data_IF_266138454597
#
_entry.id   IF_266138454597
#
_cell.length_a   1.000
_cell.length_b   1.000
_cell.length_c   1.000
_cell.angle_alpha   90.00
_cell.angle_beta   90.00
_cell.angle_gamma   90.00
#
_symmetry.space_group_name_H-M   'P 1'
#
loop_
_entity.id
_entity.type
_entity.pdbx_description
1 polymer ?
#
# COMPACT_ATOMS: atom_id res chain seq x y z
N UNK A 1 -37.22 -23.10 3.13
CA UNK A 1 -37.31 -23.97 1.83
C UNK A 1 -38.00 -23.13 0.69
N UNK A 2 -36.95 -22.35 0.04
CA UNK A 2 -38.08 -21.31 -1.38
C UNK A 2 -37.17 -21.39 -2.19
N UNK A 3 -37.10 -22.08 -3.46
CA UNK A 3 -36.93 -21.61 -4.59
C UNK A 3 -37.34 -20.66 -5.46
N UNK A 4 -36.54 -19.59 -5.87
CA UNK A 4 -36.71 -19.05 -7.15
C UNK A 4 -35.03 -18.83 -7.92
N UNK A 5 -34.61 -19.45 -8.52
CA UNK A 5 -34.99 -19.59 -9.95
C UNK A 5 -34.91 -18.45 -11.22
N UNK A 6 -33.94 -18.31 -12.12
CA UNK A 6 -34.11 -17.45 -13.27
C UNK A 6 -33.09 -16.58 -13.17
N UNK A 7 -33.05 -15.68 -14.57
CA UNK A 7 -32.69 -16.83 -15.39
C UNK A 7 -30.97 -16.26 -16.09
N UNK A 8 -30.16 -17.33 -16.64
CA UNK A 8 -28.94 -17.08 -17.58
C UNK A 8 -29.37 -15.98 -19.03
N UNK A 9 -28.26 -15.02 -18.96
CA UNK A 9 -28.02 -14.29 -19.90
C UNK A 9 -26.48 -14.51 -20.66
N UNK A 10 -26.70 -15.43 -21.84
CA UNK A 10 -25.86 -15.42 -22.75
C UNK A 10 -26.33 -15.10 -23.76
N UNK A 11 -25.17 -14.24 -25.00
CA UNK A 11 -25.69 -14.03 -26.55
C UNK A 11 -26.03 -12.47 -26.34
N UNK A 12 -25.42 -11.25 -26.84
CA UNK A 12 -24.72 -11.53 -28.32
C UNK A 12 -24.24 -9.82 -28.54
N UNK A 13 -23.55 -9.56 -29.86
CA UNK A 13 -23.12 -10.27 -30.69
C UNK A 13 -21.43 -9.56 -31.25
N UNK A 14 -20.22 -10.36 -31.73
CA UNK A 14 -19.78 -10.12 -33.00
C UNK A 14 -19.54 -8.62 -33.64
N UNK A 15 -18.65 -7.95 -33.66
CA UNK A 15 -18.54 -6.59 -34.60
C UNK A 15 -17.37 -7.28 -35.65
N UNK A 16 -17.83 -7.74 -36.36
CA UNK A 16 -16.53 -7.79 -37.89
C UNK A 16 -17.25 -6.66 -38.50
N UNK A 17 -15.84 -6.07 -39.18
CA UNK A 17 -15.51 -6.31 -40.22
C UNK A 17 -15.78 -3.91 -40.17
N UNK A 18 -14.40 -4.04 -40.23
CA UNK A 18 -13.43 -2.16 -41.26
C UNK A 18 -12.40 -2.71 -41.68
N UNK A 19 -12.42 -3.05 -42.68
CA UNK A 19 -11.03 -2.26 -43.57
C UNK A 19 -11.83 -1.57 -44.34
N UNK A 20 -10.93 -1.47 -45.62
CA UNK A 20 -8.95 -0.40 -45.29
C UNK A 20 -9.48 0.80 -45.95
N UNK A 21 -8.42 1.97 -45.79
CA UNK A 21 -7.99 3.02 -46.46
C UNK A 21 -6.78 2.94 -46.68
N UNK A 22 -5.99 2.55 -47.85
CA UNK A 22 -4.80 2.91 -48.30
C UNK A 22 -4.93 4.73 -48.99
N UNK A 23 -3.91 5.28 -47.83
CA UNK A 23 -3.04 6.48 -48.42
C UNK A 23 -1.60 6.44 -48.97
N UNK A 24 -1.31 5.88 -50.29
CA UNK A 24 -0.15 6.24 -50.78
C UNK A 24 0.31 7.71 -50.77
N UNK A 25 1.31 8.23 -49.76
CA UNK A 25 1.89 9.50 -50.13
C UNK A 25 3.23 9.16 -50.34
N UNK A 26 4.08 9.15 -51.80
CA UNK A 26 5.17 10.20 -52.40
C UNK A 26 5.72 10.59 -51.66
N UNK A 27 6.87 9.67 -51.60
CA UNK A 27 8.52 9.95 -51.12
C UNK A 27 8.42 11.96 -51.84
N UNK A 28 8.96 12.67 -50.76
CA UNK A 28 9.95 13.63 -51.00
C UNK A 28 11.28 13.42 -50.32
N UNK A 29 12.07 13.33 -51.79
CA UNK A 29 13.42 13.30 -51.54
C UNK A 29 13.97 14.52 -51.23
N UNK A 30 14.30 14.93 -49.99
CA UNK A 30 14.85 16.21 -49.12
C UNK A 30 16.38 15.47 -48.98
N UNK A 31 17.17 16.31 -49.96
CA UNK A 31 18.28 16.09 -50.39
C UNK A 31 19.05 17.28 -48.30
N UNK A 32 19.17 16.64 -47.84
CA UNK A 32 19.67 16.88 -46.35
C UNK A 32 21.20 17.46 -46.88
N UNK A 33 21.65 18.47 -47.32
CA UNK A 33 22.90 19.17 -47.32
C UNK A 33 23.21 19.32 -45.80
N UNK A 34 23.82 18.42 -44.85
CA UNK A 34 24.16 18.53 -43.38
C UNK A 34 25.54 19.41 -43.58
N UNK A 35 24.86 20.57 -42.99
CA UNK A 35 26.02 21.10 -43.08
C UNK A 35 26.36 21.11 -41.61
N UNK A 36 27.20 20.59 -41.02
CA UNK A 36 27.72 20.57 -40.23
C UNK A 36 28.57 21.76 -39.53
N UNK A 37 27.35 22.80 -38.71
CA UNK A 37 27.60 23.75 -38.51
C UNK A 37 28.72 23.13 -36.99
N UNK A 38 29.97 23.56 -37.15
CA UNK A 38 31.48 23.73 -36.92
C UNK A 38 31.27 24.66 -35.17
N UNK A 39 30.21 24.06 -34.68
CA UNK A 39 29.71 24.91 -33.42
C UNK A 39 31.05 24.94 -32.45
N UNK A 40 31.34 26.47 -32.55
CA UNK A 40 32.64 26.99 -31.75
C UNK A 40 32.51 26.71 -30.46
N UNK A 41 34.10 26.13 -29.74
CA UNK A 41 33.80 25.58 -28.89
C UNK A 41 33.29 26.37 -27.47
N UNK A 42 32.91 27.57 -27.63
CA UNK A 42 32.22 28.21 -26.60
C UNK A 42 31.03 28.41 -26.53
N UNK A 43 30.00 27.66 -27.43
CA UNK A 43 28.66 27.32 -27.81
C UNK A 43 28.51 25.81 -27.02
N UNK A 44 29.60 25.12 -26.95
CA UNK A 44 29.44 23.55 -27.06
C UNK A 44 29.60 23.90 -25.44
N UNK A 45 30.77 24.42 -24.65
CA UNK A 45 30.80 24.94 -23.17
C UNK A 45 29.68 25.50 -22.62
N UNK A 46 29.00 26.60 -23.02
CA UNK A 46 27.48 27.12 -22.50
C UNK A 46 26.38 25.41 -22.34
N UNK A 47 26.62 25.21 -23.56
CA UNK A 47 25.63 23.89 -23.53
C UNK A 47 25.79 22.85 -22.48
N UNK A 48 26.91 22.32 -22.00
CA UNK A 48 27.45 21.18 -21.34
C UNK A 48 27.26 22.07 -19.83
N UNK A 49 27.28 23.57 -19.92
CA UNK A 49 27.40 23.72 -18.70
C UNK A 49 25.04 24.10 -17.98
N UNK A 50 24.75 24.70 -19.20
CA UNK A 50 23.26 24.42 -19.06
C UNK A 50 22.69 22.69 -18.49
N UNK A 51 23.27 21.72 -19.57
CA UNK A 51 22.65 20.60 -19.07
C UNK A 51 23.10 19.72 -18.05
N UNK A 52 24.30 20.50 -17.29
CA UNK A 52 24.69 20.86 -15.76
C UNK A 52 23.91 21.47 -14.80
N UNK A 53 23.02 22.51 -15.30
CA UNK A 53 22.39 23.20 -14.40
C UNK A 53 20.85 22.11 -14.13
N UNK A 54 20.80 21.89 -15.36
CA UNK A 54 19.49 21.19 -15.48
C UNK A 54 19.25 19.94 -14.40
N UNK A 55 20.22 19.50 -14.42
CA UNK A 55 20.47 17.69 -13.88
C UNK A 55 20.72 18.03 -12.76
N UNK A 56 21.33 19.24 -12.02
CA UNK A 56 21.42 19.33 -10.87
C UNK A 56 20.27 19.70 -9.75
N UNK A 57 19.32 20.96 -10.71
CA UNK A 57 18.10 21.31 -10.35
C UNK A 57 17.09 19.87 -10.10
N UNK A 58 16.78 19.21 -11.50
CA UNK A 58 16.30 18.17 -11.26
C UNK A 58 16.72 17.17 -9.83
N UNK A 59 17.78 16.30 -9.65
CA UNK A 59 18.29 16.13 -8.76
C UNK A 59 17.84 16.85 -7.37
N UNK A 60 17.89 17.80 -7.10
CA UNK A 60 17.18 18.29 -5.92
C UNK A 60 15.72 18.34 -5.61
N UNK A 61 15.08 18.27 -6.79
CA UNK A 61 13.48 17.89 -7.07
C UNK A 61 13.13 16.53 -6.40
N UNK A 62 13.99 15.74 -6.63
CA UNK A 62 13.96 14.00 -6.25
C UNK A 62 14.22 13.83 -5.39
N UNK A 63 15.22 14.76 -4.07
CA UNK A 63 15.59 14.32 -2.85
C UNK A 63 13.95 14.26 -1.99
N UNK A 64 12.94 13.69 -2.43
CA UNK A 64 11.83 13.21 -1.14
C UNK A 64 12.19 13.69 -0.02
N UNK A 65 11.60 14.98 0.77
CA UNK A 65 11.97 14.79 2.08
C UNK A 65 11.78 13.37 2.96
N UNK A 66 12.75 12.90 3.32
CA UNK A 66 12.46 11.90 3.95
C UNK A 66 11.65 12.76 5.43
N UNK A 67 10.58 13.34 5.33
CA UNK A 67 9.63 13.19 6.18
C UNK A 67 9.82 12.17 7.66
N UNK A 68 10.53 12.01 7.99
CA UNK A 68 10.30 11.30 10.00
C UNK A 68 8.87 11.23 9.91
N UNK A 69 8.44 10.10 9.57
CA UNK A 69 7.29 9.57 9.49
C UNK A 69 7.02 9.00 10.95
N UNK A 70 6.77 9.69 12.02
CA UNK A 70 6.58 9.36 13.34
C UNK A 70 6.12 7.58 12.81
N UNK A 71 6.64 7.11 12.65
CA UNK A 71 6.00 5.63 13.01
C UNK A 71 5.40 5.16 14.42
N UNK A 72 4.42 5.50 14.35
CA UNK A 72 3.72 5.53 15.59
C UNK A 72 3.81 3.80 16.08
N UNK A 73 5.27 3.86 16.92
CA UNK A 73 6.25 2.77 17.29
C UNK A 73 5.06 2.86 18.42
N UNK A 74 3.88 1.90 18.95
CA UNK A 74 3.02 1.53 19.48
C UNK A 74 4.36 0.40 20.20
N UNK A 75 4.42 1.34 22.09
CA UNK A 75 5.00 0.28 22.78
C UNK A 75 4.75 -0.98 22.90
N UNK A 76 5.45 -2.43 22.89
CA UNK A 76 4.94 -3.96 22.60
C UNK A 76 4.28 -4.22 24.25
N UNK A 77 3.10 -3.69 24.40
CA UNK A 77 2.18 -3.48 25.88
C UNK A 77 0.86 -3.71 25.08
N UNK A 78 0.24 -4.26 26.23
CA UNK A 78 -1.26 -4.39 25.62
C UNK A 78 -1.76 -3.52 25.31
N UNK A 79 -1.89 -2.30 26.46
CA UNK A 79 -2.12 -1.01 25.84
C UNK A 79 -1.58 -0.18 24.61
N UNK A 80 -0.55 -0.34 24.01
CA UNK A 80 -0.16 0.20 22.91
C UNK A 80 -0.63 -0.80 21.83
N UNK A 81 -1.21 -2.51 21.90
CA UNK A 81 -1.50 -2.63 21.00
C UNK A 81 -3.51 -2.55 20.99
N UNK A 82 -3.74 -2.06 21.92
CA UNK A 82 -4.98 -1.01 21.62
C UNK A 82 -5.20 0.05 21.22
N UNK A 83 -3.82 1.18 21.22
CA UNK A 83 -3.75 2.39 20.57
C UNK A 83 -3.47 1.66 19.09
N UNK A 84 -3.12 0.89 18.49
CA UNK A 84 -2.63 -0.01 17.98
C UNK A 84 -3.84 -0.02 16.90
N UNK A 85 -4.92 -0.92 17.48
CA UNK A 85 -5.81 -1.10 16.84
C UNK A 85 -7.35 -0.10 16.81
N UNK A 86 -6.99 0.82 17.69
CA UNK A 86 -7.72 2.48 17.50
C UNK A 86 -7.69 2.94 16.08
N UNK A 87 -5.93 3.75 16.45
CA UNK A 87 -5.14 4.31 15.29
C UNK A 87 -6.17 3.28 13.52
N UNK A 88 -5.46 2.18 13.66
CA UNK A 88 -5.92 1.21 11.92
C UNK A 88 -7.80 1.26 11.89
N UNK A 89 -8.34 1.07 13.16
CA UNK A 89 -9.74 1.21 12.82
C UNK A 89 -10.17 2.49 12.45
N UNK A 90 -9.71 3.66 12.91
CA UNK A 90 -10.11 5.07 12.92
C UNK A 90 -9.50 5.61 11.50
N UNK A 91 -8.69 4.75 10.88
CA UNK A 91 -7.88 4.95 9.26
C UNK A 91 -8.27 4.10 8.02
N UNK A 92 -9.03 3.10 8.92
CA UNK A 92 -10.61 2.60 8.00
C UNK A 92 -10.05 0.98 7.43
N UNK A 93 -8.49 0.85 8.14
CA UNK A 93 -7.29 -0.06 7.92
C UNK A 93 -8.25 -1.32 8.61
N UNK A 94 -8.65 -1.35 9.33
CA UNK A 94 -9.80 -2.02 10.15
C UNK A 94 -11.14 -1.91 9.50
N UNK A 95 -11.91 -2.84 9.10
CA UNK A 95 -13.39 -2.25 8.72
C UNK A 95 -13.98 -3.51 9.23
N UNK A 96 -15.44 -2.64 9.58
CA UNK A 96 -16.59 -3.19 10.79
C UNK A 96 -16.28 -3.50 11.82
N UNK A 97 -17.33 -2.86 12.20
CA UNK A 97 -17.53 -3.01 13.87
C UNK A 97 -17.42 -3.89 14.98
N UNK A 98 -18.14 -4.64 14.47
CA UNK A 98 -17.88 -6.02 15.05
C UNK A 98 -16.18 -6.75 15.26
N UNK A 99 -15.57 -6.63 13.80
CA UNK A 99 -14.13 -7.34 13.69
C UNK A 99 -13.72 -5.98 15.09
N UNK A 100 -13.44 -5.00 15.03
CA UNK A 100 -12.79 -3.84 16.04
C UNK A 100 -13.28 -4.34 17.52
N UNK A 101 -14.75 -4.13 17.79
CA UNK A 101 -15.10 -4.64 18.71
C UNK A 101 -14.43 -5.96 19.69
N UNK A 102 -14.89 -6.87 18.74
CA UNK A 102 -14.08 -8.49 19.14
C UNK A 102 -12.43 -8.54 18.96
N UNK A 103 -11.55 -8.10 18.55
CA UNK A 103 -10.11 -7.18 19.10
C UNK A 103 -9.74 -6.79 19.89
N UNK A 104 -10.84 -5.64 20.71
CA UNK A 104 -10.90 -4.69 21.69
C UNK A 104 -10.88 -5.31 22.92
N UNK A 105 -12.31 -5.86 22.72
CA UNK A 105 -12.57 -7.13 23.48
C UNK A 105 -11.43 -8.10 24.23
N UNK A 106 -10.70 -8.63 23.42
CA UNK A 106 -9.52 -9.63 23.57
C UNK A 106 -8.00 -9.07 24.41
N UNK A 107 -8.33 -7.55 24.09
CA UNK A 107 -6.77 -6.96 24.62
C UNK A 107 -7.21 -6.67 25.64
N UNK A 108 -8.29 -6.12 26.22
CA UNK A 108 -8.93 -5.83 27.51
C UNK A 108 -8.82 -6.93 28.51
N UNK A 109 -9.27 -7.70 28.23
CA UNK A 109 -9.11 -9.64 28.59
C UNK A 109 -7.66 -9.89 28.91
N UNK A 110 -6.60 -9.80 27.41
CA UNK A 110 -5.72 -9.87 27.88
C UNK A 110 -4.92 -8.93 29.42
N UNK A 111 -5.16 -7.80 28.69
CA UNK A 111 -4.61 -6.94 30.06
C UNK A 111 -5.56 -7.21 31.48
N UNK A 112 -6.67 -7.42 31.53
CA UNK A 112 -7.36 -8.37 32.62
C UNK A 112 -6.56 -8.86 33.17
N UNK A 113 -6.34 -10.19 32.35
CA UNK A 113 -5.63 -11.23 33.16
C UNK A 113 -3.81 -10.94 33.40
N UNK A 114 -3.58 -9.93 33.36
CA UNK A 114 -1.69 -9.61 33.27
C UNK A 114 -2.03 -8.94 34.40
N UNK A 115 -3.10 -7.93 34.85
CA UNK A 115 -2.81 -7.10 35.78
C UNK A 115 -3.43 -8.28 37.51
N UNK A 116 -4.27 -9.72 36.98
CA UNK A 116 -3.99 -10.27 37.82
C UNK A 116 -2.68 -11.33 38.07
N UNK A 117 -1.75 -10.88 37.63
CA UNK A 117 -0.16 -11.85 37.48
C UNK A 117 -0.77 -13.00 36.36
N UNK A 118 -1.71 -13.27 35.51
CA UNK A 118 -2.38 -14.53 34.68
C UNK A 118 -1.45 -14.15 33.69
N UNK A 119 0.01 -14.40 33.77
CA UNK A 119 0.51 -14.27 32.18
C UNK A 119 0.16 -15.60 31.13
N UNK A 120 0.00 -16.67 31.28
CA UNK A 120 -0.25 -17.73 30.48
C UNK A 120 -1.81 -17.47 30.15
N UNK A 121 -2.58 -17.22 30.75
CA UNK A 121 -4.23 -16.89 30.57
C UNK A 121 -3.98 -15.60 29.46
N UNK A 122 -3.07 -14.83 30.29
CA UNK A 122 -3.33 -13.31 28.94
C UNK A 122 -2.35 -13.67 27.71
N UNK A 123 -1.33 -14.62 27.66
CA UNK A 123 -0.88 -15.09 25.98
C UNK A 123 -1.05 -16.14 25.54
N UNK A 124 -2.64 -17.03 25.85
CA UNK A 124 -3.37 -17.62 25.55
C UNK A 124 -4.62 -17.01 24.48
N UNK A 125 -4.71 -15.43 25.28
CA UNK A 125 -6.10 -15.00 24.74
C UNK A 125 -5.08 -13.78 23.61
N UNK A 126 -3.75 -13.94 24.04
CA UNK A 126 -3.26 -12.90 22.59
C UNK A 126 -3.25 -13.59 21.50
N UNK A 127 -2.87 -14.88 21.69
CA UNK A 127 -2.98 -16.20 20.81
C UNK A 127 -4.39 -16.60 20.15
N UNK A 128 -5.13 -16.03 20.74
CA UNK A 128 -6.68 -15.99 20.42
C UNK A 128 -7.14 -14.96 19.46
N UNK A 129 -6.21 -13.81 19.62
CA UNK A 129 -6.18 -12.42 19.23
C UNK A 129 -5.68 -12.72 17.75
N UNK A 130 -4.31 -13.24 17.83
CA UNK A 130 -3.47 -13.48 16.53
C UNK A 130 -4.78 -13.96 15.40
N UNK A 131 -5.07 -15.35 16.36
CA UNK A 131 -5.96 -16.44 14.88
C UNK A 131 -6.77 -15.30 14.89
N UNK A 132 -7.54 -14.46 14.86
CA UNK A 132 -8.87 -13.60 14.66
C UNK A 132 -8.44 -12.68 13.72
N UNK A 133 -6.84 -12.13 14.06
CA UNK A 133 -6.62 -11.20 13.09
C UNK A 133 -6.33 -11.79 11.67
N UNK A 134 -5.39 -13.17 12.03
CA UNK A 134 -4.97 -13.63 10.73
C UNK A 134 -6.33 -14.19 10.02
N UNK A 135 -7.55 -14.67 10.77
CA UNK A 135 -8.99 -14.68 9.83
C UNK A 135 -9.47 -13.91 9.39
N UNK A 136 -9.12 -13.00 9.44
CA UNK A 136 -9.62 -11.51 9.06
C UNK A 136 -8.68 -10.95 8.03
N UNK A 137 -8.05 -11.33 7.90
CA UNK A 137 -7.08 -10.86 6.63
C UNK A 137 -7.40 -11.15 5.71
N UNK A 138 -7.05 -9.85 5.16
CA UNK A 138 -8.09 -9.52 3.29
C UNK A 138 -9.61 -9.75 3.51
N UNK A 139 -9.94 -9.87 4.66
CA UNK A 139 -11.23 -9.31 4.51
C UNK A 139 -11.68 -8.31 5.08
N UNK A 140 -11.72 -8.27 6.70
CA UNK A 140 -11.89 -7.11 7.32
C UNK A 140 -10.85 -6.28 7.79
N UNK A 141 -9.14 -6.95 7.49
CA UNK A 141 -7.95 -6.10 8.01
C UNK A 141 -7.21 -6.38 6.75
N UNK A 142 -6.70 -4.98 6.43
CA UNK A 142 -5.54 -5.00 5.22
C UNK A 142 -4.62 -5.99 5.94
N UNK A 143 -3.93 -6.48 4.70
CA UNK A 143 -3.07 -7.49 4.79
C UNK A 143 -1.88 -6.73 5.88
N UNK A 144 -1.13 -5.36 5.41
CA UNK A 144 0.04 -5.12 5.98
C UNK A 144 -0.18 -4.63 7.52
N UNK A 145 -1.45 -4.08 7.75
CA UNK A 145 -1.91 -3.76 9.40
C UNK A 145 -2.29 -5.42 9.64
N UNK A 146 -2.86 -6.29 9.36
CA UNK A 146 -2.53 -7.56 9.71
C UNK A 146 -1.40 -8.06 10.38
N UNK A 147 -0.50 -8.05 9.65
CA UNK A 147 0.77 -8.52 9.68
C UNK A 147 1.73 -7.82 10.58
N UNK A 148 1.29 -6.12 10.79
CA UNK A 148 2.03 -5.25 11.93
C UNK A 148 1.20 -6.10 13.38
N UNK A 149 -0.35 -5.84 13.37
CA UNK A 149 -0.88 -6.15 14.56
C UNK A 149 -0.52 -7.58 15.86
N UNK A 150 -0.12 -8.77 14.14
CA UNK A 150 -0.03 -9.79 14.52
C UNK A 150 1.56 -9.67 15.63
N UNK A 151 2.54 -9.12 14.76
CA UNK A 151 3.81 -9.05 14.94
C UNK A 151 4.11 -8.47 16.56
N UNK A 152 3.28 -6.91 16.54
CA UNK A 152 2.80 -6.35 17.71
C UNK A 152 2.51 -7.31 19.27
N UNK A 153 1.46 -7.96 18.94
CA UNK A 153 0.89 -9.31 19.63
C UNK A 153 1.88 -10.55 19.91
N UNK A 154 3.00 -10.55 19.38
CA UNK A 154 3.87 -11.59 19.50
C UNK A 154 5.26 -11.23 20.45
N UNK A 155 5.18 -10.06 20.31
CA UNK A 155 5.92 -9.16 21.19
C UNK A 155 5.61 -8.66 22.26
N UNK A 156 4.10 -8.49 22.48
CA UNK A 156 3.80 -8.35 23.98
C UNK A 156 3.57 -9.55 24.97
N UNK A 157 3.62 -10.75 23.73
CA UNK A 157 3.27 -12.22 24.62
C UNK A 157 5.07 -12.56 25.14
N UNK A 158 5.90 -11.62 24.46
CA UNK A 158 7.38 -12.37 24.69
C UNK A 158 7.48 -11.21 26.20
N UNK A 159 7.32 -10.39 26.34
CA UNK A 159 7.53 -9.33 27.49
C UNK A 159 5.99 -9.50 28.55
N UNK A 160 5.32 -10.74 28.58
CA UNK A 160 4.59 -10.49 29.48
C UNK A 160 5.05 -11.52 30.63
#
# INVERSE_FOLDING_TARGET
MFPARFPDVTAFPDDRGRTPVQKVSKAVSYRFISHKRQQSPMARLQKLLMQIAVIAVLTLAYTSPALAQDEMECPPTIEGLKECIDHHYSQGDISGQGTYNSLMAKADAAQAAADRGQTDTAGNILNAFINQVNAQNSNKITPEVAAHITHHAQMTIEEL
#
